data_IF_106175999113
#
_entry.id   IF_106175999113
#
_cell.length_a   1.000
_cell.length_b   1.000
_cell.length_c   1.000
_cell.angle_alpha   90.00
_cell.angle_beta   90.00
_cell.angle_gamma   90.00
#
_symmetry.space_group_name_H-M   'P 1'
#
loop_
_entity.id
_entity.type
_entity.pdbx_description
1 polymer ?
#
# COMPACT_ATOMS: atom_id res chain seq x y z
N UNK A 1 7.96 3.48 -11.39
CA UNK A 1 7.53 2.70 -12.30
C UNK A 1 5.65 3.59 -11.50
N UNK A 2 5.02 3.67 -12.42
CA UNK A 2 3.42 4.55 -11.50
C UNK A 2 2.53 3.48 -11.80
N UNK A 3 2.62 2.52 -10.75
CA UNK A 3 1.44 1.22 -10.54
C UNK A 3 0.01 1.64 -10.67
N UNK A 4 -0.40 2.76 -10.49
CA UNK A 4 -1.68 3.09 -10.96
C UNK A 4 -2.22 3.08 -12.66
N UNK A 5 -1.11 3.23 -13.19
CA UNK A 5 -1.48 2.88 -14.74
C UNK A 5 -1.52 1.62 -15.16
N UNK A 6 -1.04 0.92 -14.68
CA UNK A 6 -1.66 -0.66 -14.88
C UNK A 6 -2.58 -0.92 -14.14
N UNK A 7 -2.78 -2.26 -14.67
CA UNK A 7 -3.86 -3.18 -14.31
C UNK A 7 -3.95 -4.94 -15.06
N UNK A 8 -4.31 -5.56 -14.01
CA UNK A 8 -4.19 -6.97 -14.58
C UNK A 8 -5.50 -7.34 -14.36
N UNK A 9 -6.62 -7.68 -15.26
CA UNK A 9 -7.57 -8.29 -15.80
C UNK A 9 -7.79 -9.83 -15.17
N UNK A 10 -6.31 -10.41 -15.09
CA UNK A 10 -6.33 -11.78 -14.77
C UNK A 10 -6.05 -11.74 -13.15
N UNK A 11 -5.78 -10.79 -12.40
CA UNK A 11 -5.59 -10.78 -11.20
C UNK A 11 -6.46 -11.65 -10.50
N UNK A 12 -7.75 -11.35 -10.72
CA UNK A 12 -8.60 -12.10 -9.86
C UNK A 12 -8.82 -13.06 -9.55
N UNK A 13 -8.63 -14.38 -11.00
CA UNK A 13 -8.45 -15.39 -11.24
C UNK A 13 -7.23 -15.67 -10.73
N UNK A 14 -6.48 -15.26 -10.57
CA UNK A 14 -4.94 -15.62 -10.17
C UNK A 14 -4.28 -15.52 -8.81
N UNK A 15 -4.76 -14.71 -7.70
CA UNK A 15 -4.58 -14.56 -6.90
C UNK A 15 -5.83 -15.09 -5.53
N UNK A 16 -5.78 -15.11 -4.15
CA UNK A 16 -6.37 -14.99 -3.39
C UNK A 16 -6.05 -16.60 -2.88
N UNK A 17 -7.22 -17.10 -1.86
CA UNK A 17 -6.99 -18.33 -1.19
C UNK A 17 -7.32 -18.99 -2.11
N UNK A 18 -6.17 -20.42 -2.04
CA UNK A 18 -6.11 -21.87 -2.67
C UNK A 18 -5.37 -21.42 -3.77
N UNK A 19 -4.88 -20.11 -4.31
CA UNK A 19 -3.57 -19.66 -5.67
C UNK A 19 -2.44 -18.89 -4.77
N UNK A 20 -2.71 -18.31 -4.39
CA UNK A 20 -1.57 -17.56 -3.51
C UNK A 20 -1.67 -17.38 -2.15
N UNK A 21 -2.49 -16.20 -1.42
CA UNK A 21 -2.64 -15.75 0.08
C UNK A 21 -3.88 -15.33 0.14
N UNK A 22 -4.41 -15.75 1.07
CA UNK A 22 -6.30 -14.98 1.40
C UNK A 22 -6.70 -13.81 1.40
N UNK A 23 -4.98 -12.74 1.95
CA UNK A 23 -5.07 -11.59 1.87
C UNK A 23 -4.29 -10.77 0.85
N UNK A 24 -4.28 -11.34 -0.53
CA UNK A 24 -3.30 -10.45 -1.54
C UNK A 24 -4.50 -9.92 -2.12
N UNK A 25 -5.65 -10.31 -2.35
CA UNK A 25 -6.40 -9.17 -3.34
C UNK A 25 -7.05 -7.83 -2.23
N UNK A 26 -6.99 -8.33 -0.97
CA UNK A 26 -7.57 -6.98 -0.13
C UNK A 26 -6.32 -6.18 -0.03
N UNK A 27 -4.86 -6.97 0.32
CA UNK A 27 -3.76 -5.65 0.29
C UNK A 27 -3.54 -5.31 -1.32
N UNK A 28 -3.36 -5.98 -2.05
CA UNK A 28 -3.21 -5.11 -3.55
C UNK A 28 -4.56 -3.97 -4.01
N UNK A 29 -5.75 -4.18 -3.36
CA UNK A 29 -6.47 -3.26 -3.52
C UNK A 29 -6.13 -1.34 -2.66
N UNK A 30 -6.13 -2.42 -1.05
CA UNK A 30 -5.36 -1.84 -0.26
C UNK A 30 -4.22 -0.82 -0.73
N UNK A 31 -3.45 -1.50 -1.18
CA UNK A 31 -2.13 -0.57 -1.82
C UNK A 31 -2.43 0.65 -3.05
N UNK A 32 -3.63 -0.13 -4.04
CA UNK A 32 -3.73 1.38 -4.78
C UNK A 32 -4.75 2.13 -4.69
N UNK A 33 -5.10 2.11 -3.54
CA UNK A 33 -6.20 2.96 -2.64
C UNK A 33 -5.37 4.11 -2.49
N UNK A 34 -4.25 3.52 -1.34
CA UNK A 34 -3.33 4.54 -0.73
C UNK A 34 -2.44 5.40 -1.78
N UNK A 35 -2.15 4.57 -2.54
CA UNK A 35 -1.27 5.12 -3.68
C UNK A 35 -1.88 6.33 -4.42
N UNK A 36 -3.15 6.39 -4.78
CA UNK A 36 -4.30 7.23 -5.07
C UNK A 36 -4.84 8.47 -4.36
N UNK A 37 -4.48 8.46 -3.35
CA UNK A 37 -4.34 9.28 -2.00
C UNK A 37 -3.92 9.85 -2.26
N UNK A 38 -2.38 9.46 -1.70
CA UNK A 38 -0.64 10.01 -1.77
C UNK A 38 -0.98 10.62 -2.83
N UNK A 39 -1.14 10.15 -4.31
CA UNK A 39 -1.32 11.18 -5.37
C UNK A 39 -2.14 12.68 -5.48
N UNK A 40 -3.01 12.14 -4.88
CA UNK A 40 -4.03 13.56 -4.30
C UNK A 40 -3.43 14.75 -3.77
N UNK A 41 -2.75 14.37 -1.80
CA UNK A 41 -2.35 14.61 -1.35
C UNK A 41 -1.00 15.65 -1.89
N UNK A 42 -0.17 15.02 -2.66
CA UNK A 42 1.37 15.42 -3.81
C UNK A 42 0.56 16.88 -4.32
N UNK A 43 -0.27 16.24 -5.36
CA UNK A 43 -1.05 17.15 -6.09
C UNK A 43 -1.76 18.67 -5.30
N UNK A 44 -2.14 18.69 -3.99
CA UNK A 44 -2.65 19.17 -3.34
C UNK A 44 -1.47 20.24 -2.55
N UNK A 45 -0.14 19.29 -2.22
CA UNK A 45 0.79 20.29 -1.79
C UNK A 45 1.26 21.13 -2.17
N UNK A 46 1.83 21.02 -3.64
CA UNK A 46 2.33 21.47 -4.78
C UNK A 46 1.53 23.01 -5.18
N UNK A 47 0.14 22.51 -4.57
CA UNK A 47 -0.55 24.30 -5.08
C UNK A 47 -0.91 24.93 -3.90
N UNK A 48 -1.09 24.48 -2.91
CA UNK A 48 -1.30 25.15 -1.27
C UNK A 48 0.05 25.29 -0.46
N UNK A 49 1.07 24.73 -0.31
CA UNK A 49 2.38 24.21 0.33
C UNK A 49 2.10 22.92 0.96
N UNK A 50 3.47 22.43 1.37
CA UNK A 50 3.23 21.16 2.38
C UNK A 50 2.87 21.11 4.33
N UNK A 51 2.66 22.78 4.83
CA UNK A 51 2.46 23.32 5.83
C UNK A 51 1.29 22.91 5.90
N UNK A 52 0.37 23.09 4.95
CA UNK A 52 -1.24 22.46 4.83
C UNK A 52 -1.62 21.15 5.03
N UNK A 53 -0.83 20.49 4.96
CA UNK A 53 -0.78 18.66 4.95
C UNK A 53 -1.51 18.41 6.19
N UNK A 54 -2.37 17.60 6.89
CA UNK A 54 -2.70 16.99 8.04
C UNK A 54 -1.88 15.68 8.15
N UNK A 55 -1.72 15.71 9.87
CA UNK A 55 -1.06 14.39 9.82
C UNK A 55 -1.24 13.25 8.92
N UNK A 56 -2.32 12.64 8.69
CA UNK A 56 -2.61 11.33 8.06
C UNK A 56 -2.21 11.97 6.46
N UNK A 57 -2.14 12.94 5.49
CA UNK A 57 -1.93 13.02 4.40
C UNK A 57 -0.39 13.09 4.15
N UNK A 58 0.19 13.74 5.19
CA UNK A 58 1.90 13.26 5.69
C UNK A 58 2.55 11.98 5.54
N UNK A 59 1.70 11.07 6.37
CA UNK A 59 1.47 9.41 6.08
C UNK A 59 1.43 8.68 5.01
N UNK A 60 0.60 9.53 4.09
CA UNK A 60 -0.32 9.03 2.62
C UNK A 60 1.67 9.33 1.82
N UNK A 61 2.02 10.41 1.56
CA UNK A 61 3.22 10.88 1.23
C UNK A 61 4.05 9.86 1.93
N UNK A 62 4.32 9.49 3.51
CA UNK A 62 5.71 8.76 3.84
C UNK A 62 5.39 7.06 2.78
N UNK A 63 4.06 6.70 2.82
CA UNK A 63 3.35 5.34 2.04
C UNK A 63 4.03 5.43 0.79
N UNK A 64 3.77 5.96 0.00
CA UNK A 64 4.36 6.54 -1.18
C UNK A 64 5.52 6.29 -1.67
N UNK A 65 6.48 7.08 -0.25
CA UNK A 65 7.89 7.08 -0.80
C UNK A 65 8.54 5.28 -0.10
N UNK A 66 7.71 4.70 0.94
CA UNK A 66 8.10 3.31 1.05
C UNK A 66 7.36 2.55 0.18
N UNK A 67 6.18 2.78 -0.37
CA UNK A 67 6.09 1.68 -1.85
C UNK A 67 7.18 2.35 -3.02
N UNK A 68 8.11 2.97 -3.43
CA UNK A 68 8.60 3.28 -4.27
C UNK A 68 10.39 2.54 -3.85
N UNK A 69 10.86 3.21 -2.67
CA UNK A 69 12.24 2.89 -2.39
C UNK A 69 12.29 0.99 -1.69
N UNK A 70 11.43 0.91 -0.67
CA UNK A 70 11.92 -0.63 -0.26
C UNK A 70 10.81 -2.02 -0.96
N UNK A 71 9.89 -1.23 -1.86
CA UNK A 71 9.32 -2.16 -2.16
C UNK A 71 8.89 -2.37 -3.24
N UNK A 72 9.50 -0.95 -4.74
CA UNK A 72 9.56 -1.63 -5.85
C UNK A 72 10.83 -1.55 -6.36
N UNK A 73 11.64 -0.95 -5.59
CA UNK A 73 12.95 -0.83 -6.27
C UNK A 73 14.28 -1.71 -5.04
N UNK A 74 13.64 -3.49 -5.46
CA UNK A 74 14.30 -4.47 -5.43
C UNK A 74 15.83 -4.40 -6.45
N UNK A 75 16.81 -4.81 -5.62
CA UNK A 75 18.04 -5.19 -5.87
C UNK A 75 17.96 -5.94 -7.23
N UNK A 76 18.90 -5.80 -8.11
CA UNK A 76 18.94 -6.84 -9.61
C UNK A 76 19.34 -8.32 -9.41
N UNK A 77 19.45 -8.38 -7.88
CA UNK A 77 20.27 -9.62 -7.95
C UNK A 77 19.49 -10.59 -6.81
N UNK A 78 18.34 -9.21 -6.07
CA UNK A 78 17.21 -9.91 -5.36
C UNK A 78 16.08 -11.23 -5.59
N UNK A 79 16.26 -11.84 -5.41
CA UNK A 79 14.59 -12.64 -5.67
C UNK A 79 14.24 -12.85 -4.34
N UNK A 80 12.57 -12.23 -4.52
CA UNK A 80 11.95 -12.26 -3.40
C UNK A 80 10.72 -13.45 -3.80
N UNK A 81 9.95 -14.04 -3.07
CA UNK A 81 9.01 -14.98 -3.13
C UNK A 81 7.94 -14.19 -2.80
N UNK A 82 6.97 -14.50 -3.48
CA UNK A 82 5.43 -13.98 -3.36
C UNK A 82 4.85 -13.46 -1.80
N UNK A 83 4.90 -14.53 -0.89
CA UNK A 83 4.97 -13.75 0.65
C UNK A 83 5.83 -13.24 0.91
N UNK A 84 6.98 -12.80 0.80
CA UNK A 84 7.84 -11.85 1.14
C UNK A 84 7.40 -10.65 0.49
N UNK A 85 6.94 -9.85 -0.33
CA UNK A 85 6.33 -9.67 -1.48
C UNK A 85 5.23 -8.81 -0.59
N UNK A 86 4.56 -9.68 0.03
CA UNK A 86 3.11 -9.47 0.52
C UNK A 86 3.44 -8.77 1.79
N UNK A 87 4.49 -9.39 2.82
CA UNK A 87 4.86 -9.57 3.91
C UNK A 87 5.41 -7.23 3.93
N UNK A 88 6.22 -7.76 2.54
CA UNK A 88 6.50 -5.88 2.36
C UNK A 88 5.97 -5.23 2.13
N UNK A 89 4.46 -5.31 1.42
CA UNK A 89 3.45 -4.68 1.05
C UNK A 89 2.56 -4.39 2.60
N UNK A 90 2.62 -5.23 3.80
CA UNK A 90 1.68 -4.62 5.01
C UNK A 90 2.74 -3.86 5.66
N UNK A 91 4.24 -3.77 5.43
CA UNK A 91 5.13 -3.06 6.17
C UNK A 91 4.54 -1.60 5.51
N UNK A 92 4.14 -1.73 4.24
CA UNK A 92 4.16 -0.40 3.59
C UNK A 92 2.90 0.53 4.09
N UNK A 93 1.90 -0.43 4.12
CA UNK A 93 0.60 -0.27 4.38
C UNK A 93 0.25 0.21 5.75
N UNK A 94 0.75 -0.31 6.87
CA UNK A 94 1.22 -0.18 8.36
C UNK A 94 1.86 1.26 8.42
N UNK A 95 1.63 2.12 7.69
CA UNK A 95 3.09 3.36 7.69
C UNK A 95 1.49 4.52 7.65
N UNK A 96 0.32 4.05 7.17
CA UNK A 96 -0.74 4.59 7.95
C UNK A 96 -1.81 4.28 9.07
N UNK A 97 -2.44 4.81 9.65
CA UNK A 97 -3.15 4.78 10.82
C UNK A 97 -4.61 3.51 10.52
N UNK A 98 -4.86 3.15 11.24
CA UNK A 98 -5.99 1.65 10.97
C UNK A 98 -7.19 2.80 10.40
N UNK A 99 -7.88 3.37 10.66
CA UNK A 99 -8.36 4.27 10.21
C UNK A 99 -8.80 4.43 8.35
N UNK A 100 -7.61 4.29 8.07
CA UNK A 100 -6.87 4.91 6.69
C UNK A 100 -7.23 3.31 5.87
N UNK A 101 -6.92 2.28 6.51
CA UNK A 101 -7.11 1.05 5.79
C UNK A 101 -8.37 0.55 5.83
N UNK A 102 -9.58 1.10 5.20
CA UNK A 102 -10.44 0.39 4.86
C UNK A 102 -11.31 -0.76 4.35
N UNK A 103 -10.47 -1.09 2.82
CA UNK A 103 -10.25 -2.10 2.49
C UNK A 103 -9.90 -3.43 2.88
N UNK A 104 -9.25 -3.56 4.32
CA UNK A 104 -8.57 -4.46 5.13
C UNK A 104 -9.61 -5.09 5.93
N UNK A 105 -9.88 -6.40 5.63
CA UNK A 105 -10.90 -6.81 6.97
C UNK A 105 -10.20 -6.60 8.68
N UNK A 106 -11.03 -6.39 9.44
CA UNK A 106 -10.81 -5.87 10.58
C UNK A 106 -9.65 -6.77 11.57
N UNK A 107 -10.32 -7.84 10.89
CA UNK A 107 -9.05 -9.05 11.62
C UNK A 107 -8.04 -9.29 10.75
N UNK A 108 -7.40 -9.01 9.94
CA UNK A 108 -6.16 -8.75 8.90
C UNK A 108 -5.75 -7.70 9.96
N UNK A 109 -6.24 -6.46 10.20
CA UNK A 109 -5.91 -5.92 10.76
C UNK A 109 -4.93 -5.75 12.26
N UNK A 110 -5.94 -6.47 13.06
CA UNK A 110 -5.62 -6.84 14.15
C UNK A 110 -4.62 -8.03 14.21
N UNK A 111 -4.76 -8.66 13.43
CA UNK A 111 -3.43 -9.86 13.03
C UNK A 111 -2.14 -9.73 12.94
N UNK A 112 -2.20 -8.56 12.07
CA UNK A 112 -0.54 -7.53 11.39
C UNK A 112 -0.42 -6.40 12.45
N UNK A 113 -1.33 -6.68 13.71
CA UNK A 113 -0.88 -5.26 14.64
C UNK A 113 -1.02 -3.88 14.20
N UNK A 114 -2.09 -3.65 13.43
CA UNK A 114 -2.18 -2.04 12.87
C UNK A 114 -2.51 -1.25 14.21
N UNK A 115 -1.79 -0.55 14.59
CA UNK A 115 -1.52 0.77 15.89
C UNK A 115 -3.07 1.60 15.48
N UNK A 116 -4.32 1.24 16.77
CA UNK A 116 -5.66 2.40 16.48
C UNK A 116 -4.99 4.52 16.64
N UNK A 117 -4.25 4.73 15.64
CA UNK A 117 -3.77 5.80 15.35
C UNK A 117 -4.95 6.63 15.93
#
# INVERSE_FOLDING_TARGET
>A
MDALSWLSRLMRKGAGPGRTRPDHLDVAAQMLAALARARQVREFADLVGQTALSPADRRYLDCDEAFLRPFVDQRRDELRALDETLESAWRVLLILPRGQLAMLPSALLDAHGAERG
#
